data_IF_909322421687
#
_entry.id   IF_909322421687
#
_cell.length_a   1.000
_cell.length_b   1.000
_cell.length_c   1.000
_cell.angle_alpha   90.00
_cell.angle_beta   90.00
_cell.angle_gamma   90.00
#
_symmetry.space_group_name_H-M   'P 1'
#
loop_
_entity.id
_entity.type
_entity.pdbx_description
1 polymer ?
#
# COMPACT_ATOMS: atom_id res chain seq x y z
N UNK A 1 13.98 -29.52 -1.19
CA UNK A 1 14.94 -29.51 -2.39
C UNK A 1 15.51 -28.46 -1.68
N UNK A 2 16.37 -27.41 -1.85
CA UNK A 2 16.95 -26.51 -1.35
C UNK A 2 15.75 -25.34 -2.51
N UNK A 3 15.58 -24.03 -1.68
CA UNK A 3 15.06 -22.73 -2.34
C UNK A 3 16.14 -22.16 -3.32
N UNK A 4 15.50 -21.88 -4.20
CA UNK A 4 16.07 -20.81 -5.18
C UNK A 4 16.55 -19.89 -4.51
N UNK A 5 17.51 -19.21 -4.75
CA UNK A 5 18.06 -18.00 -4.14
C UNK A 5 17.43 -17.22 -4.89
N UNK A 6 17.27 -15.78 -4.63
CA UNK A 6 16.78 -14.14 -5.11
C UNK A 6 18.38 -13.91 -5.27
N UNK A 7 18.01 -13.46 -6.91
CA UNK A 7 19.51 -12.51 -7.57
C UNK A 7 18.78 -11.36 -8.38
N UNK A 8 19.57 -9.73 -8.00
CA UNK A 8 19.28 -8.62 -7.86
C UNK A 8 19.84 -8.22 -9.10
N UNK A 9 19.01 -8.96 -10.26
CA UNK A 9 19.49 -8.43 -12.01
C UNK A 9 19.18 -7.12 -11.86
N UNK A 10 18.13 -6.31 -11.46
CA UNK A 10 17.66 -4.97 -11.96
C UNK A 10 17.37 -4.32 -10.99
N UNK A 11 17.16 -2.98 -10.89
CA UNK A 11 16.32 -2.01 -10.01
C UNK A 11 14.65 -2.42 -9.84
N UNK A 12 14.67 -2.70 -7.79
CA UNK A 12 13.14 -2.80 -7.36
C UNK A 12 12.58 -1.79 -7.45
N UNK A 13 11.32 -1.78 -7.61
CA UNK A 13 9.78 -1.03 -7.51
C UNK A 13 8.44 -1.73 -7.03
N UNK A 14 8.22 -0.98 -5.88
CA UNK A 14 6.92 -1.58 -5.46
C UNK A 14 5.71 -0.79 -6.09
N UNK A 15 4.86 -1.22 -6.74
CA UNK A 15 3.73 -0.70 -7.23
C UNK A 15 2.17 -1.29 -6.73
N UNK A 16 1.78 -0.95 -7.20
CA UNK A 16 0.35 -1.98 -6.55
C UNK A 16 -0.65 -0.81 -7.59
N UNK A 17 -1.99 -1.85 -7.35
CA UNK A 17 -3.15 -1.05 -8.11
C UNK A 17 -4.26 -0.50 -6.85
N UNK A 18 -4.53 0.45 -7.38
CA UNK A 18 -5.84 1.38 -6.60
C UNK A 18 -7.15 1.46 -7.45
N UNK A 19 -8.20 1.61 -6.45
CA UNK A 19 -9.54 2.33 -7.49
C UNK A 19 -10.84 1.59 -6.93
N UNK A 20 -11.81 2.02 -7.23
CA UNK A 20 -13.06 1.12 -6.96
C UNK A 20 -12.86 0.06 -7.24
N UNK A 21 -14.09 -0.45 -6.14
CA UNK A 21 -14.33 -1.76 -6.59
C UNK A 21 -15.34 -2.28 -7.96
N UNK A 22 -14.93 -3.01 -8.63
CA UNK A 22 -15.16 -3.84 -10.07
C UNK A 22 -14.98 -3.08 -10.88
N UNK A 23 -13.90 -1.83 -10.94
CA UNK A 23 -12.90 -1.00 -11.99
C UNK A 23 -12.13 -2.55 -12.96
N UNK A 24 -12.10 -3.55 -11.89
CA UNK A 24 -11.06 -4.55 -12.78
C UNK A 24 -9.60 -4.55 -12.14
N UNK A 25 -9.58 -4.06 -11.01
CA UNK A 25 -7.70 -3.79 -10.44
C UNK A 25 -6.94 -5.29 -10.64
N UNK A 26 -8.10 -6.34 -9.41
CA UNK A 26 -6.85 -7.59 -10.23
C UNK A 26 -7.17 -8.67 -11.61
N UNK A 27 -7.97 -8.16 -12.25
CA UNK A 27 -8.17 -8.44 -13.55
C UNK A 27 -6.87 -7.81 -14.47
N UNK A 28 -6.40 -6.54 -14.01
CA UNK A 28 -5.58 -6.03 -14.35
C UNK A 28 -4.03 -6.96 -14.28
N UNK A 29 -3.85 -6.99 -12.61
CA UNK A 29 -2.83 -7.29 -12.02
C UNK A 29 -2.28 -9.15 -12.68
N UNK A 30 -3.77 -9.51 -13.20
CA UNK A 30 -3.88 -10.55 -14.08
C UNK A 30 -3.51 -10.45 -14.76
N UNK A 31 -3.50 -9.73 -16.01
CA UNK A 31 -3.06 -9.24 -16.92
C UNK A 31 -2.34 -8.77 -17.25
N UNK A 32 -1.54 -8.50 -16.62
CA UNK A 32 0.28 -7.89 -16.58
C UNK A 32 1.02 -8.74 -16.29
N UNK A 33 0.45 -9.83 -15.51
CA UNK A 33 1.32 -11.25 -15.01
C UNK A 33 1.50 -11.93 -16.81
N UNK A 34 0.35 -12.35 -17.06
CA UNK A 34 -0.33 -13.35 -18.79
C UNK A 34 0.60 -12.24 -19.64
N UNK A 35 0.64 -10.88 -20.23
CA UNK A 35 1.03 -10.40 -20.71
C UNK A 35 2.49 -10.50 -20.99
N UNK A 36 3.52 -10.36 -19.85
CA UNK A 36 4.55 -10.57 -19.53
C UNK A 36 5.35 -12.06 -19.64
N UNK A 37 4.32 -12.61 -19.43
CA UNK A 37 4.75 -14.38 -19.34
C UNK A 37 4.96 -14.65 -20.59
N UNK A 38 4.35 -14.01 -21.38
CA UNK A 38 4.58 -14.58 -22.78
C UNK A 38 5.81 -14.04 -22.86
N UNK A 39 6.49 -12.90 -22.52
CA UNK A 39 7.92 -12.73 -23.08
C UNK A 39 8.75 -13.34 -22.15
N UNK A 40 8.12 -14.11 -21.20
CA UNK A 40 9.42 -14.91 -20.10
C UNK A 40 9.37 -13.99 -19.32
N UNK A 41 8.77 -13.02 -18.89
CA UNK A 41 9.26 -12.00 -17.49
C UNK A 41 8.33 -12.08 -16.34
N UNK A 42 7.27 -12.99 -16.47
CA UNK A 42 6.38 -13.07 -15.56
C UNK A 42 6.16 -15.14 -14.96
N UNK A 43 6.04 -14.97 -13.95
CA UNK A 43 5.15 -16.36 -13.70
C UNK A 43 3.41 -15.90 -13.92
N UNK A 44 2.74 -16.98 -14.89
CA UNK A 44 1.17 -16.64 -15.35
C UNK A 44 0.69 -17.26 -13.82
N UNK A 45 0.08 -15.74 -13.47
CA UNK A 45 -0.85 -16.02 -12.78
C UNK A 45 -2.82 -15.77 -12.71
N UNK A 46 -3.32 -16.72 -12.56
CA UNK A 46 -4.56 -16.79 -13.16
C UNK A 46 -5.38 -15.99 -11.80
N UNK A 47 -6.38 -15.33 -11.84
CA UNK A 47 -7.42 -14.05 -11.04
C UNK A 47 -7.18 -15.39 -9.58
N UNK A 48 -7.95 -16.52 -9.60
CA UNK A 48 -8.24 -17.17 -8.51
C UNK A 48 -7.06 -17.69 -7.89
N UNK A 49 -5.20 -17.67 -8.17
CA UNK A 49 -4.59 -17.12 -7.80
C UNK A 49 -3.53 -15.84 -6.83
N UNK A 50 -4.20 -15.24 -7.20
CA UNK A 50 -4.34 -13.47 -6.22
C UNK A 50 -5.42 -13.64 -5.36
N UNK A 51 -6.77 -13.62 -6.00
CA UNK A 51 -7.89 -14.00 -4.83
C UNK A 51 -8.24 -15.32 -4.68
N UNK A 52 -7.38 -15.27 -3.62
CA UNK A 52 -7.31 -16.96 -2.86
C UNK A 52 -7.79 -17.19 -1.72
N UNK A 53 -8.15 -16.41 -1.23
CA UNK A 53 -9.27 -16.32 -0.23
C UNK A 53 -10.67 -17.46 -0.16
N UNK A 54 -10.89 -18.19 0.36
CA UNK A 54 -12.34 -18.86 0.21
C UNK A 54 -13.89 -17.57 0.26
N UNK A 55 -13.68 -16.57 0.97
CA UNK A 55 -14.16 -15.49 0.77
C UNK A 55 -14.46 -14.56 -0.42
N UNK A 56 -12.97 -14.43 -0.46
CA UNK A 56 -13.14 -13.51 -2.23
C UNK A 56 -13.60 -14.16 -3.03
N UNK A 57 -13.60 -15.53 -3.47
CA UNK A 57 -14.10 -16.13 -4.46
C UNK A 57 -15.72 -16.19 -4.40
N UNK A 58 -16.07 -16.53 -3.43
CA UNK A 58 -17.54 -16.26 -3.27
C UNK A 58 -17.90 -14.92 -3.23
N UNK A 59 -17.91 -13.94 -2.74
CA UNK A 59 -18.03 -12.62 -2.99
C UNK A 59 -17.63 -11.65 -4.43
N UNK A 60 -16.50 -12.22 -4.95
CA UNK A 60 -16.02 -11.86 -6.49
C UNK A 60 -15.09 -10.41 -5.92
N UNK A 61 -14.60 -10.45 -5.05
CA UNK A 61 -13.90 -9.08 -4.51
C UNK A 61 -12.74 -9.59 -3.65
N UNK A 62 -11.59 -8.84 -3.67
CA UNK A 62 -10.22 -8.70 -3.12
C UNK A 62 -10.48 -7.86 -1.57
N UNK A 63 -10.23 -8.65 -0.52
CA UNK A 63 -9.98 -8.33 0.72
C UNK A 63 -9.15 -8.31 1.41
N UNK A 64 -8.01 -9.09 1.05
CA UNK A 64 -6.91 -8.98 1.43
C UNK A 64 -5.59 -8.24 0.47
N UNK A 65 -4.88 -7.83 0.73
CA UNK A 65 -3.59 -7.41 -0.04
C UNK A 65 -2.84 -8.78 -0.72
N UNK A 66 -3.10 -8.81 -2.24
CA UNK A 66 -1.80 -9.57 -2.77
C UNK A 66 -0.59 -9.17 -3.29
N UNK A 67 0.52 -9.89 -2.83
CA UNK A 67 1.55 -9.63 -4.10
C UNK A 67 1.85 -10.43 -4.94
N UNK A 68 2.14 -9.64 -5.67
CA UNK A 68 2.68 -10.68 -7.22
C UNK A 68 4.19 -9.68 -8.25
N UNK A 69 5.17 -10.78 -8.49
CA UNK A 69 6.33 -10.56 -8.92
C UNK A 69 6.31 -10.62 -10.69
N UNK A 70 6.68 -9.81 -10.73
CA UNK A 70 7.05 -9.70 -12.32
C UNK A 70 7.82 -8.73 -12.54
N UNK A 71 8.60 -8.66 -13.74
CA UNK A 71 9.69 -8.18 -14.54
C UNK A 71 9.59 -7.59 -15.75
N UNK A 72 10.27 -5.77 -16.05
CA UNK A 72 10.19 -5.51 -17.33
C UNK A 72 11.64 -5.88 -17.98
N UNK A 73 11.78 -5.13 -19.07
CA UNK A 73 13.34 -4.90 -19.65
C UNK A 73 13.93 -4.69 -18.65
N UNK A 74 13.66 -3.30 -17.89
CA UNK A 74 14.17 -2.39 -17.21
C UNK A 74 14.40 -3.09 -15.73
N UNK A 75 13.26 -3.41 -15.02
CA UNK A 75 13.03 -3.26 -13.81
C UNK A 75 12.18 -4.36 -13.46
N UNK A 76 12.63 -4.79 -11.79
CA UNK A 76 11.66 -5.81 -11.11
C UNK A 76 11.01 -5.19 -10.25
N UNK A 77 9.90 -6.02 -10.11
CA UNK A 77 8.27 -4.96 -9.85
C UNK A 77 7.89 -6.51 -8.81
N UNK A 78 7.64 -6.07 -7.53
CA UNK A 78 6.49 -6.03 -6.45
C UNK A 78 5.44 -5.41 -6.38
N UNK A 79 4.45 -6.17 -7.09
CA UNK A 79 2.88 -5.75 -7.36
C UNK A 79 1.85 -6.09 -6.24
N UNK A 80 0.95 -5.07 -5.55
CA UNK A 80 0.19 -5.04 -4.60
C UNK A 80 -0.60 -4.98 -4.70
N UNK A 81 -1.86 -6.04 -5.25
CA UNK A 81 -3.36 -5.89 -5.57
C UNK A 81 -4.04 -5.53 -4.53
N UNK A 82 -4.60 -4.35 -4.11
CA UNK A 82 -5.15 -3.28 -3.52
C UNK A 82 -6.71 -3.86 -3.33
N UNK A 83 -7.48 -4.00 -2.12
CA UNK A 83 -9.38 -3.84 -2.44
C UNK A 83 -9.54 -3.05 -2.34
N UNK A 84 -11.02 -2.73 -3.38
CA UNK A 84 -11.54 -1.40 -3.86
C UNK A 84 -12.77 -1.23 -2.88
N UNK A 85 -13.28 -2.24 -2.07
CA UNK A 85 -14.49 -1.97 -1.45
C UNK A 85 -13.86 -1.48 0.22
N UNK A 86 -14.94 -0.08 0.04
CA UNK A 86 -15.01 0.57 1.55
C UNK A 86 -14.75 -0.09 2.62
N UNK A 87 -14.96 -1.80 3.04
CA UNK A 87 -15.09 -2.08 4.52
C UNK A 87 -13.64 -2.88 4.62
N UNK A 88 -12.86 -2.67 3.45
CA UNK A 88 -11.38 -2.98 3.68
C UNK A 88 -10.36 -2.02 3.00
N UNK A 89 -10.53 -0.90 3.66
CA UNK A 89 -9.99 0.16 3.30
C UNK A 89 -8.64 0.15 3.93
N UNK A 90 -8.99 -0.20 5.42
CA UNK A 90 -7.27 -0.69 6.26
C UNK A 90 -6.65 -1.70 5.69
N UNK A 91 -6.85 -2.45 4.63
CA UNK A 91 -5.96 -3.39 3.78
C UNK A 91 -5.43 -2.74 2.65
N UNK A 92 -6.30 -1.67 2.31
CA UNK A 92 -5.91 -0.83 1.10
C UNK A 92 -4.59 0.32 1.83
N UNK A 93 -5.25 0.69 2.43
CA UNK A 93 -3.76 1.95 3.52
C UNK A 93 -2.58 0.62 3.73
N UNK A 94 -2.60 0.17 4.13
CA UNK A 94 -1.45 -0.94 4.52
C UNK A 94 -0.71 -1.31 2.83
N UNK A 95 -1.27 -1.70 2.27
CA UNK A 95 -0.30 -1.99 0.66
C UNK A 95 -0.29 -0.89 0.06
N UNK A 96 -1.49 0.55 0.20
CA UNK A 96 -0.61 1.57 -0.31
C UNK A 96 0.59 2.22 0.46
N UNK A 97 0.71 1.83 1.72
CA UNK A 97 2.09 2.45 2.40
C UNK A 97 3.39 1.65 1.90
N UNK A 98 3.10 0.38 1.21
CA UNK A 98 4.24 -0.19 0.41
C UNK A 98 4.89 0.02 -0.88
N UNK A 99 3.56 1.30 -1.20
CA UNK A 99 4.19 1.25 -3.28
C UNK A 99 5.12 2.70 -3.35
N UNK A 100 5.66 2.41 -4.30
CA UNK A 100 6.64 3.51 -4.72
C UNK A 100 6.21 4.38 -5.64
N UNK A 101 5.19 3.88 -6.39
CA UNK A 101 3.79 4.56 -7.21
C UNK A 101 2.52 3.61 -7.37
N UNK A 102 1.77 3.90 -7.58
CA UNK A 102 0.30 3.33 -7.66
C UNK A 102 -0.11 3.32 -9.47
N UNK A 103 -0.91 2.46 -9.68
CA UNK A 103 -1.40 2.36 -10.98
C UNK A 103 -3.37 2.34 -10.62
N UNK A 104 -3.65 4.04 -10.86
CA UNK A 104 -5.39 4.04 -10.35
C UNK A 104 -5.75 3.43 -11.72
N UNK A 105 -6.91 2.02 -10.79
CA UNK A 105 -7.73 1.52 -12.32
C UNK A 105 -9.12 2.37 -12.49
N UNK A 106 -9.27 3.50 -12.91
CA UNK A 106 -10.60 3.42 -13.30
C UNK A 106 -11.43 3.10 -15.00
N UNK A 107 -12.69 2.80 -14.46
CA UNK A 107 -13.50 2.24 -15.54
C UNK A 107 -13.97 2.91 -16.66
N UNK A 108 -13.52 3.48 -17.63
CA UNK A 108 -14.22 3.98 -18.80
C UNK A 108 -15.42 4.32 -18.86
N UNK A 109 -16.28 3.41 -18.65
CA UNK A 109 -17.57 3.54 -18.94
C UNK A 109 -18.54 3.53 -17.45
N UNK A 110 -17.89 3.60 -16.59
CA UNK A 110 -18.67 4.00 -15.03
C UNK A 110 -17.82 5.85 -14.52
N UNK A 111 -16.37 6.10 -15.20
CA UNK A 111 -15.76 7.13 -14.50
C UNK A 111 -15.33 7.03 -13.37
N UNK A 112 -14.89 8.06 -12.66
CA UNK A 112 -14.27 8.15 -11.15
C UNK A 112 -15.72 8.23 -10.54
N UNK A 113 -15.55 7.31 -9.13
CA UNK A 113 -16.04 6.94 -8.56
C UNK A 113 -16.22 6.92 -6.90
N UNK A 114 -17.14 6.97 -5.91
CA UNK A 114 -16.75 7.11 -4.21
C UNK A 114 -15.39 6.96 -4.07
N UNK A 115 -14.96 5.61 -3.83
CA UNK A 115 -13.46 5.03 -3.60
C UNK A 115 -12.57 5.33 -4.74
N UNK A 116 -12.53 6.03 -6.36
CA UNK A 116 -11.43 6.08 -6.59
C UNK A 116 -10.72 7.55 -5.83
N UNK A 117 -12.06 8.15 -5.39
CA UNK A 117 -11.28 9.36 -4.91
C UNK A 117 -10.60 9.36 -3.56
N UNK A 118 -11.55 8.55 -2.23
CA UNK A 118 -10.88 8.14 -1.29
C UNK A 118 -9.57 7.04 -1.56
N UNK A 119 -9.24 6.44 -2.63
CA UNK A 119 -7.88 5.83 -3.01
C UNK A 119 -7.11 6.91 -3.25
N UNK A 120 -7.40 7.89 -4.31
CA UNK A 120 -6.61 8.64 -4.27
C UNK A 120 -5.73 9.68 -3.33
N UNK A 121 -7.06 10.13 -1.98
CA UNK A 121 -6.77 10.99 -1.17
C UNK A 121 -5.78 10.21 -0.11
N UNK A 122 -6.25 8.69 0.21
CA UNK A 122 -5.27 7.76 0.90
C UNK A 122 -3.93 7.71 0.52
N UNK A 123 -3.55 7.32 -0.75
CA UNK A 123 -2.56 7.26 -1.01
C UNK A 123 -1.88 8.36 -1.37
N UNK A 124 -1.72 9.62 -1.53
CA UNK A 124 -1.46 11.20 -0.82
C UNK A 124 -0.81 10.66 0.48
N UNK A 125 -1.72 10.73 1.80
CA UNK A 125 -1.72 10.72 2.79
C UNK A 125 -0.66 9.75 3.20
N UNK A 126 -0.35 8.73 2.83
CA UNK A 126 0.11 7.98 2.77
C UNK A 126 2.24 7.39 2.26
N UNK A 127 1.73 8.44 1.34
CA UNK A 127 2.90 8.92 0.62
C UNK A 127 3.29 8.67 -0.43
N UNK A 128 1.98 7.93 -1.56
CA UNK A 128 2.41 7.46 -2.33
C UNK A 128 3.28 8.56 -3.46
N UNK A 129 4.25 8.54 -4.20
CA UNK A 129 4.70 9.70 -4.74
C UNK A 129 3.85 10.02 -6.29
N UNK A 130 4.15 8.75 -6.75
CA UNK A 130 3.54 8.86 -8.04
C UNK A 130 2.36 7.99 -8.62
N UNK A 131 1.21 8.52 -9.38
CA UNK A 131 -0.18 7.74 -10.21
C UNK A 131 0.31 7.37 -11.60
N UNK A 132 0.47 6.37 -12.04
CA UNK A 132 -0.31 5.84 -13.56
C UNK A 132 -1.23 5.71 -13.67
N UNK A 133 -2.57 6.20 -14.40
CA UNK A 133 -3.66 5.22 -14.87
C UNK A 133 -3.72 4.94 -15.93
N UNK A 134 -4.66 4.30 -15.37
CA UNK A 134 -5.16 2.71 -16.81
C UNK A 134 -6.47 2.72 -16.64
N UNK A 135 -7.57 3.45 -18.15
CA UNK A 135 -8.54 3.51 -17.93
C UNK A 135 -9.12 2.25 -18.51
N UNK A 136 -9.89 1.63 -17.70
CA UNK A 136 -10.48 -0.25 -17.76
C UNK A 136 -11.67 -0.06 -18.65
N UNK A 137 -11.92 -1.01 -19.24
CA UNK A 137 -13.08 -1.69 -19.92
C UNK A 137 -13.18 -0.44 -21.08
N UNK A 138 -12.38 0.21 -21.70
CA UNK A 138 -12.23 0.61 -23.30
C UNK A 138 -13.10 -0.18 -24.15
N UNK A 139 -13.33 -1.52 -24.13
CA UNK A 139 -14.14 -2.25 -24.93
C UNK A 139 -15.10 -1.97 -25.13
N UNK A 140 -15.91 -1.44 -24.03
CA UNK A 140 -17.68 -1.36 -23.58
C UNK A 140 -17.94 -0.29 -24.06
N UNK A 141 -16.98 0.66 -24.52
CA UNK A 141 -17.22 2.41 -24.92
C UNK A 141 -17.18 2.65 -26.29
N UNK A 142 -18.01 2.81 -26.98
CA UNK A 142 -17.82 2.95 -28.64
C UNK A 142 -18.08 4.55 -28.79
N UNK A 143 -17.92 5.57 -27.82
CA UNK A 143 -17.77 6.91 -27.97
C UNK A 143 -16.62 7.25 -27.36
N UNK A 144 -15.94 7.68 -28.50
CA UNK A 144 -14.83 8.15 -28.04
C UNK A 144 -14.93 9.86 -27.09
N UNK A 145 -16.01 10.43 -27.65
CA UNK A 145 -16.11 11.79 -26.59
C UNK A 145 -16.39 11.36 -25.18
N UNK A 146 -16.94 10.41 -24.65
CA UNK A 146 -16.83 9.45 -23.52
C UNK A 146 -15.58 9.44 -23.41
N UNK A 147 -14.74 8.49 -23.70
CA UNK A 147 -13.71 8.66 -23.29
C UNK A 147 -12.37 9.62 -22.59
N UNK A 148 -12.51 10.53 -23.91
CA UNK A 148 -11.89 12.35 -23.41
C UNK A 148 -12.56 12.73 -21.89
N UNK A 149 -13.98 12.56 -21.98
CA UNK A 149 -14.74 13.57 -20.62
C UNK A 149 -14.16 12.43 -19.69
N UNK A 150 -14.15 11.28 -19.27
CA UNK A 150 -13.07 10.31 -18.51
C UNK A 150 -12.13 10.70 -18.14
N UNK A 151 -11.03 10.92 -19.07
CA UNK A 151 -9.96 11.23 -19.00
C UNK A 151 -9.88 12.54 -18.42
N UNK A 152 -10.37 13.85 -18.85
CA UNK A 152 -10.73 14.87 -18.24
C UNK A 152 -10.76 14.96 -16.77
N UNK A 153 -12.40 13.88 -16.10
CA UNK A 153 -12.35 13.99 -14.67
C UNK A 153 -11.42 13.32 -13.99
N UNK A 154 -10.84 12.38 -15.01
CA UNK A 154 -9.51 11.56 -13.98
C UNK A 154 -8.48 13.02 -13.54
N UNK A 155 -7.81 13.57 -14.86
CA UNK A 155 -6.78 14.34 -14.31
C UNK A 155 -7.35 15.43 -13.46
N UNK A 156 -8.56 16.41 -13.91
CA UNK A 156 -9.01 17.28 -12.39
C UNK A 156 -9.30 16.98 -11.43
N UNK A 157 -9.51 15.43 -10.84
CA UNK A 157 -9.27 14.57 -9.70
C UNK A 157 -8.16 14.37 -8.71
N UNK A 158 -7.42 14.07 -9.84
CA UNK A 158 -5.36 13.94 -9.91
C UNK A 158 -5.22 15.51 -9.13
N UNK A 159 -5.60 16.43 -9.73
CA UNK A 159 -4.85 17.82 -9.38
C UNK A 159 -5.40 18.16 -8.08
N UNK A 160 -6.84 17.90 -7.85
CA UNK A 160 -8.01 18.20 -6.41
C UNK A 160 -6.69 17.65 -4.94
N UNK A 161 -6.26 16.64 -5.85
CA UNK A 161 -5.45 15.98 -4.38
C UNK A 161 -3.85 15.91 -4.54
N UNK A 162 -3.25 17.45 -5.20
CA UNK A 162 -2.26 17.12 -5.36
C UNK A 162 -1.16 16.58 -6.34
N UNK A 163 -2.01 15.91 -6.76
CA UNK A 163 -0.96 14.68 -7.97
C UNK A 163 -1.00 15.68 -9.55
N UNK A 164 0.60 15.48 -9.89
CA UNK A 164 -0.03 16.80 -11.55
C UNK A 164 -0.53 15.99 -12.37
N UNK A 165 -2.18 16.25 -12.66
CA UNK A 165 -2.71 15.47 -13.50
C UNK A 165 -3.02 15.77 -14.93
N UNK A 166 -2.14 16.87 -15.46
CA UNK A 166 -1.78 17.53 -16.45
C UNK A 166 -0.89 16.08 -17.17
N UNK A 167 0.17 16.27 -15.97
CA UNK A 167 1.64 15.44 -16.57
C UNK A 167 1.36 13.82 -16.34
N UNK A 168 0.75 13.03 -15.77
CA UNK A 168 0.23 11.73 -15.25
C UNK A 168 -0.49 10.98 -16.52
N UNK A 169 0.68 9.83 -16.88
CA UNK A 169 0.19 9.05 -17.81
C UNK A 169 -1.25 8.25 -17.97
N UNK A 170 -1.98 8.30 -18.80
CA UNK A 170 -3.38 7.70 -18.92
C UNK A 170 -3.30 6.47 -20.04
N UNK A 171 -3.37 5.80 -19.80
CA UNK A 171 -3.45 4.26 -20.58
C UNK A 171 -4.60 3.57 -20.36
N UNK A 172 -5.60 3.76 -22.28
CA UNK A 172 -6.70 3.54 -22.36
C UNK A 172 -7.10 1.89 -22.65
N UNK A 173 -7.53 0.87 -21.76
CA UNK A 173 -7.48 -0.77 -22.59
C UNK A 173 -8.68 -1.45 -21.97
N UNK A 174 -8.17 -2.77 -22.16
CA UNK A 174 -9.50 -3.54 -21.74
C UNK A 174 -8.16 -4.79 -21.35
N UNK A 175 -8.58 -4.80 -19.43
CA UNK A 175 -7.53 -5.85 -19.34
C UNK A 175 -8.36 -7.01 -19.03
N UNK A 176 -9.04 -7.48 -19.13
CA UNK A 176 -10.13 -8.46 -19.40
C UNK A 176 -9.69 -9.32 -20.86
N UNK A 177 -9.35 -8.48 -22.08
CA UNK A 177 -9.35 -8.54 -23.35
C UNK A 177 -7.96 -8.92 -23.48
N UNK A 178 -7.03 -8.14 -22.57
CA UNK A 178 -5.31 -8.61 -22.94
C UNK A 178 -5.31 -9.80 -22.03
N UNK A 179 -5.90 -10.46 -21.00
CA UNK A 179 -5.48 -11.52 -20.27
C UNK A 179 -6.46 -12.72 -21.22
N UNK A 180 -7.65 -12.34 -21.83
CA UNK A 180 -7.89 -13.05 -23.29
C UNK A 180 -7.12 -14.13 -24.34
N UNK A 181 -6.55 -12.31 -24.74
CA UNK A 181 -5.50 -12.57 -25.58
C UNK A 181 -4.53 -13.59 -25.11
N UNK A 182 -3.22 -12.79 -24.02
CA UNK A 182 -2.37 -13.52 -23.22
C UNK A 182 -2.39 -15.31 -23.22
N UNK A 183 -4.31 -15.71 -22.57
CA UNK A 183 -4.11 -16.93 -22.50
C UNK A 183 -4.25 -17.35 -24.07
N UNK A 184 -4.59 -17.25 -25.00
CA UNK A 184 -4.15 -17.67 -26.31
C UNK A 184 -2.80 -18.04 -26.47
N UNK A 185 -1.66 -17.47 -25.58
CA UNK A 185 -0.44 -16.90 -26.07
C UNK A 185 0.01 -15.95 -26.79
N UNK A 186 -0.72 -15.44 -26.96
CA UNK A 186 -0.61 -14.22 -27.72
C UNK A 186 -0.53 -12.69 -27.19
N UNK A 187 0.51 -11.84 -27.87
CA UNK A 187 0.40 -10.36 -27.79
C UNK A 187 -0.57 -9.12 -28.77
N UNK A 188 -2.00 -9.33 -28.68
CA UNK A 188 -2.69 -8.60 -29.32
C UNK A 188 -2.87 -7.09 -29.33
N UNK A 189 -3.78 -6.60 -29.78
CA UNK A 189 -3.73 -5.29 -29.81
C UNK A 189 -4.08 -4.68 -28.39
N UNK A 190 -5.17 -5.56 -27.15
CA UNK A 190 -5.18 -5.23 -26.23
C UNK A 190 -3.54 -5.10 -25.19
N UNK A 191 -3.08 -6.52 -25.45
CA UNK A 191 -1.60 -7.01 -24.55
C UNK A 191 -1.11 -5.66 -25.01
N UNK A 192 -0.62 -5.38 -26.38
CA UNK A 192 -0.27 -3.87 -27.05
C UNK A 192 -0.50 -2.92 -25.64
N UNK A 193 -1.49 -2.34 -25.45
CA UNK A 193 -1.80 -1.33 -24.40
C UNK A 193 -1.19 -1.95 -22.92
N UNK A 194 -1.34 -2.82 -22.47
CA UNK A 194 -0.60 -3.31 -21.21
C UNK A 194 0.61 -3.17 -21.28
N UNK A 195 1.27 -3.37 -22.06
CA UNK A 195 2.88 -3.05 -22.24
C UNK A 195 3.30 -1.47 -22.31
N UNK A 196 2.30 -1.16 -23.20
CA UNK A 196 2.13 0.70 -23.10
C UNK A 196 1.90 1.03 -21.84
N UNK A 197 1.28 0.13 -20.76
CA UNK A 197 0.79 1.08 -19.39
C UNK A 197 2.39 0.40 -18.97
N UNK A 198 3.13 -0.50 -18.93
CA UNK A 198 4.43 -1.02 -18.44
C UNK A 198 5.74 0.40 -18.80
N UNK A 199 5.54 0.11 -20.06
CA UNK A 199 6.33 1.31 -20.59
C UNK A 199 6.12 2.82 -19.88
N UNK A 200 4.72 2.98 -19.87
CA UNK A 200 4.38 4.42 -19.03
C UNK A 200 5.15 4.43 -17.49
N UNK A 201 4.70 3.07 -16.91
CA UNK A 201 4.94 2.75 -15.37
C UNK A 201 6.51 2.70 -15.70
N UNK A 202 7.60 2.21 -16.03
CA UNK A 202 8.81 2.17 -16.30
C UNK A 202 9.58 3.96 -16.38
N UNK A 203 8.63 4.34 -17.56
CA UNK A 203 9.23 5.93 -17.39
C UNK A 203 8.89 6.92 -17.06
N UNK A 204 7.38 7.01 -15.65
CA UNK A 204 6.87 8.29 -15.54
C UNK A 204 7.33 7.95 -13.30
N UNK A 205 7.56 6.83 -13.41
CA UNK A 205 8.06 6.45 -11.71
C UNK A 205 9.56 6.16 -11.51
N UNK A 206 10.19 7.73 -10.94
CA UNK A 206 11.60 7.15 -10.97
C UNK A 206 11.85 6.08 -9.99
N UNK A 207 13.45 6.14 -9.95
CA UNK A 207 14.32 4.71 -9.30
C UNK A 207 13.91 5.54 -7.74
N UNK A 208 13.20 4.58 -7.02
CA UNK A 208 13.12 5.14 -5.48
C UNK A 208 14.66 5.00 -4.76
N UNK A 209 14.70 6.13 -4.30
CA UNK A 209 15.94 5.95 -3.18
C UNK A 209 15.92 5.61 -2.00
N UNK A 210 16.45 4.64 -1.74
CA UNK A 210 16.21 3.61 -0.81
C UNK A 210 17.56 3.98 0.53
N UNK A 211 16.85 4.22 1.75
CA UNK A 211 17.65 4.91 2.72
C UNK A 211 18.62 3.51 3.73
N UNK A 212 19.40 2.87 3.08
CA UNK A 212 19.90 1.68 3.34
C UNK A 212 20.88 1.70 4.14
N UNK A 213 21.52 2.92 4.42
CA UNK A 213 22.29 3.12 5.78
C UNK A 213 21.78 3.22 7.38
N UNK A 214 20.24 3.49 7.17
CA UNK A 214 19.64 3.83 8.24
C UNK A 214 19.65 2.49 9.32
N UNK A 215 19.29 2.47 10.49
CA UNK A 215 18.97 1.39 11.49
C UNK A 215 17.74 1.19 10.45
N UNK A 216 17.89 -0.66 10.91
CA UNK A 216 16.93 -1.57 9.93
C UNK A 216 15.05 -0.81 10.53
N UNK A 217 14.04 -1.34 10.00
CA UNK A 217 12.82 -0.84 10.22
C UNK A 217 11.88 -1.59 9.29
N UNK A 218 11.07 -2.57 9.50
CA UNK A 218 10.08 -2.75 9.23
C UNK A 218 8.46 -3.31 9.83
N UNK A 219 7.83 -2.43 9.45
CA UNK A 219 6.39 -2.60 9.91
C UNK A 219 5.63 -3.99 9.16
N UNK A 220 5.14 -5.10 10.54
CA UNK A 220 4.36 -5.75 10.56
C UNK A 220 3.44 -5.94 9.32
N UNK A 221 3.33 -6.64 8.73
CA UNK A 221 1.95 -6.51 7.53
C UNK A 221 0.90 -8.06 8.02
N UNK A 222 1.88 -9.01 8.09
CA UNK A 222 1.18 -10.39 7.99
C UNK A 222 1.89 -11.15 9.36
N UNK A 223 1.41 -12.66 9.79
CA UNK A 223 2.01 -13.14 10.63
C UNK A 223 1.49 -14.62 10.22
N UNK A 224 2.65 -15.53 9.68
CA UNK A 224 2.30 -16.99 9.48
C UNK A 224 3.22 -17.58 10.34
N UNK A 225 2.70 -18.90 10.53
CA UNK A 225 3.24 -19.81 11.01
C UNK A 225 3.51 -20.95 9.98
N UNK A 226 4.99 -21.72 10.06
CA UNK A 226 5.35 -22.96 8.64
C UNK A 226 5.64 -23.93 9.69
N UNK A 227 5.24 -24.79 9.54
CA UNK A 227 5.53 -26.10 10.26
C UNK A 227 7.22 -26.74 9.70
N UNK A 228 7.60 -26.70 10.73
CA UNK A 228 9.37 -26.91 10.54
C UNK A 228 9.98 -25.95 10.61
N UNK A 229 9.29 -24.80 10.49
CA UNK A 229 10.36 -23.37 10.23
C UNK A 229 10.13 -22.37 11.08
N UNK A 230 9.49 -22.52 12.05
CA UNK A 230 8.75 -21.32 12.76
C UNK A 230 7.55 -20.20 12.08
N UNK A 231 7.80 -19.10 13.03
CA UNK A 231 7.02 -17.84 12.55
C UNK A 231 7.88 -17.19 11.47
N UNK A 232 6.70 -16.59 10.87
CA UNK A 232 7.30 -16.06 9.74
C UNK A 232 6.32 -14.52 9.73
N UNK A 233 7.28 -13.64 9.97
CA UNK A 233 6.76 -12.14 9.60
C UNK A 233 6.61 -11.28 8.30
N UNK A 234 5.76 -10.93 7.44
CA UNK A 234 5.92 -10.31 6.13
C UNK A 234 5.57 -8.85 6.55
N UNK A 235 6.65 -8.31 5.10
CA UNK A 235 6.74 -7.15 5.63
C UNK A 235 7.09 -6.40 4.43
N UNK A 236 7.15 -4.73 4.00
CA UNK A 236 8.09 -4.60 3.46
C UNK A 236 9.50 -3.41 4.92
N UNK A 237 10.51 -3.69 3.96
CA UNK A 237 11.73 -2.82 4.83
C UNK A 237 11.42 -1.66 4.61
N UNK A 238 11.27 -0.21 5.53
CA UNK A 238 10.59 0.88 5.43
C UNK A 238 12.50 1.27 5.19
N UNK A 239 13.61 0.94 5.96
CA UNK A 239 14.56 1.48 6.29
C UNK A 239 15.87 0.49 6.41
N UNK A 240 16.53 0.51 6.24
CA UNK A 240 18.00 -0.19 7.13
C UNK A 240 17.96 -1.34 5.83
N UNK A 241 18.52 -2.68 6.44
CA UNK A 241 18.77 -4.02 5.78
C UNK A 241 18.54 -5.14 7.34
N UNK A 242 18.15 -6.24 6.93
CA UNK A 242 18.53 -7.12 8.52
C UNK A 242 18.69 -7.93 7.29
N UNK A 243 19.60 -9.25 8.03
CA UNK A 243 20.66 -10.34 7.48
C UNK A 243 20.15 -11.52 8.38
N UNK A 244 20.49 -12.96 7.33
CA UNK A 244 20.02 -14.00 8.69
C UNK A 244 21.36 -13.83 9.59
N UNK A 245 20.97 -14.16 10.95
CA UNK A 245 21.74 -14.10 11.66
C UNK A 245 21.81 -13.15 13.07
N UNK A 246 21.20 -12.07 12.62
CA UNK A 246 20.92 -10.69 12.98
C UNK A 246 19.73 -10.55 14.41
N UNK A 247 19.98 -10.18 15.31
CA UNK A 247 19.50 -10.20 16.73
C UNK A 247 18.63 -8.51 15.96
N UNK A 248 16.98 -8.98 16.39
CA UNK A 248 16.30 -7.47 16.19
C UNK A 248 15.02 -7.95 17.51
N UNK A 249 14.71 -6.61 17.84
CA UNK A 249 13.53 -6.12 18.57
C UNK A 249 12.08 -6.35 17.57
N UNK A 250 11.20 -6.81 18.04
CA UNK A 250 9.69 -6.66 17.73
C UNK A 250 9.19 -5.59 18.93
N UNK A 251 8.43 -3.99 18.34
CA UNK A 251 8.33 -3.38 19.20
C UNK A 251 6.80 -3.21 18.66
N UNK A 252 6.05 -2.67 20.02
CA UNK A 252 4.58 -1.97 19.69
C UNK A 252 3.42 -3.17 19.96
N UNK A 253 2.64 -2.30 20.55
CA UNK A 253 1.40 -2.68 20.50
C UNK A 253 1.57 -3.68 22.12
N UNK A 254 2.42 -4.73 21.98
CA UNK A 254 2.74 -5.45 23.11
C UNK A 254 4.21 -5.36 23.81
N UNK A 255 4.36 -5.97 24.78
CA UNK A 255 5.79 -5.90 25.62
C UNK A 255 7.09 -6.22 24.33
N UNK A 256 7.66 -5.22 24.05
CA UNK A 256 9.42 -5.65 23.47
C UNK A 256 9.85 -6.85 23.72
N UNK A 257 10.05 -7.39 22.70
CA UNK A 257 10.71 -8.77 22.75
C UNK A 257 12.12 -9.22 22.05
N UNK A 258 12.91 -9.52 22.25
CA UNK A 258 14.40 -10.02 21.00
C UNK A 258 14.22 -11.24 20.56
N UNK A 259 14.62 -11.03 19.09
CA UNK A 259 14.33 -12.60 18.84
C UNK A 259 15.70 -12.66 17.91
N UNK A 260 15.97 -13.40 16.86
CA UNK A 260 17.24 -13.61 16.19
C UNK A 260 16.58 -14.40 14.18
N UNK A 261 17.14 -13.58 13.29
CA UNK A 261 16.85 -13.83 12.25
C UNK A 261 17.18 -15.01 11.57
N UNK A 262 16.67 -15.95 11.68
CA UNK A 262 16.94 -17.21 10.92
C UNK A 262 16.72 -17.52 9.41
N UNK A 263 16.12 -16.59 8.71
CA UNK A 263 15.41 -16.80 7.22
C UNK A 263 15.25 -15.25 6.91
N UNK A 264 15.66 -15.23 5.61
CA UNK A 264 14.88 -14.02 4.73
C UNK A 264 14.84 -14.44 3.60
N UNK A 265 13.45 -13.95 3.32
CA UNK A 265 12.82 -14.88 1.96
C UNK A 265 11.97 -14.02 1.19
N UNK A 266 12.08 -13.74 0.08
CA UNK A 266 11.36 -12.54 -1.20
C UNK A 266 11.15 -13.56 -2.15
N UNK A 267 9.60 -13.69 -2.29
CA UNK A 267 8.95 -14.51 -3.16
C UNK A 267 9.01 -15.82 -3.09
N UNK A 268 8.79 -16.65 -1.76
CA UNK A 268 9.42 -17.74 -2.13
C UNK A 268 10.89 -18.03 -2.49
N UNK A 269 11.57 -16.90 -2.69
CA UNK A 269 13.33 -17.37 -2.96
C UNK A 269 14.23 -16.84 -1.68
N UNK A 270 15.32 -17.60 -1.48
CA UNK A 270 15.97 -17.34 -0.18
C UNK A 270 16.62 -16.04 -0.45
N UNK A 271 17.26 -15.13 0.57
CA UNK A 271 17.76 -14.34 0.21
C UNK A 271 18.88 -14.00 1.73
N UNK A 272 19.84 -13.76 1.46
CA UNK A 272 21.15 -13.74 2.95
C UNK A 272 20.48 -12.35 3.34
N UNK A 273 19.96 -11.36 2.88
CA UNK A 273 19.93 -10.26 3.40
C UNK A 273 18.48 -9.06 2.55
N UNK A 274 17.39 -8.81 3.52
CA UNK A 274 16.58 -7.93 3.05
C UNK A 274 16.98 -6.42 3.24
N UNK A 275 17.00 -5.78 1.97
CA UNK A 275 17.45 -4.23 2.03
C UNK A 275 15.79 -3.03 2.56
N UNK A 276 15.93 -1.84 2.51
CA UNK A 276 14.82 -1.00 2.80
C UNK A 276 14.29 -0.90 0.86
N UNK A 277 13.01 -1.13 1.05
CA UNK A 277 11.94 -1.30 -0.07
C UNK A 277 12.00 -2.84 -0.76
N UNK A 278 12.24 -3.73 -0.17
CA UNK A 278 12.14 -5.00 -0.17
C UNK A 278 10.71 -5.28 0.73
N UNK A 279 10.01 -6.64 0.31
CA UNK A 279 8.86 -7.29 0.16
C UNK A 279 9.45 -8.77 0.97
N UNK A 280 9.83 -8.45 1.81
CA UNK A 280 10.41 -9.65 2.57
C UNK A 280 9.38 -10.43 3.78
N UNK A 281 9.52 -11.64 4.13
CA UNK A 281 9.03 -12.73 4.94
C UNK A 281 10.82 -12.73 5.65
N UNK A 282 10.09 -12.60 6.91
CA UNK A 282 11.64 -12.85 7.84
C UNK A 282 11.19 -14.11 8.78
N UNK A 283 12.03 -14.78 9.48
CA UNK A 283 12.21 -16.19 10.00
C UNK A 283 12.69 -15.58 11.37
N UNK A 284 11.67 -15.96 12.09
CA UNK A 284 11.70 -15.75 13.62
C UNK A 284 12.58 -16.76 14.58
N UNK A 285 13.59 -16.71 15.06
CA UNK A 285 13.78 -17.67 16.21
C UNK A 285 13.42 -17.59 17.62
N UNK A 286 12.85 -18.97 17.62
CA UNK A 286 11.63 -18.98 19.20
C UNK A 286 10.19 -18.17 19.51
N UNK A 287 10.02 -17.29 18.39
CA UNK A 287 8.90 -16.60 18.66
C UNK A 287 7.47 -17.07 17.80
N UNK A 288 6.21 -17.53 18.81
CA UNK A 288 5.29 -17.51 18.77
C UNK A 288 4.52 -17.15 18.16
N UNK A 289 3.41 -17.26 16.54
CA UNK A 289 2.77 -16.55 15.85
C UNK A 289 1.82 -15.63 17.21
N UNK A 290 1.66 -15.96 17.61
CA UNK A 290 0.36 -15.35 18.82
C UNK A 290 1.41 -14.31 19.43
N UNK A 291 3.01 -14.06 19.82
CA UNK A 291 3.58 -13.38 20.34
C UNK A 291 3.94 -11.92 19.16
N UNK A 292 3.42 -12.32 17.87
CA UNK A 292 3.48 -11.00 17.37
C UNK A 292 2.30 -10.75 16.25
N UNK A 293 2.03 -9.38 15.83
CA UNK A 293 0.92 -9.30 15.30
C UNK A 293 0.77 -8.17 14.48
N UNK A 294 0.24 -7.72 13.37
CA UNK A 294 0.23 -6.85 12.69
C UNK A 294 0.15 -5.43 13.23
N UNK A 295 1.41 -4.68 13.06
CA UNK A 295 0.86 -3.25 13.21
C UNK A 295 2.15 -3.14 14.74
N UNK A 296 3.28 -3.91 14.68
CA UNK A 296 4.36 -4.40 15.17
C UNK A 296 5.18 -3.88 13.94
N UNK A 297 6.19 -3.60 14.32
CA UNK A 297 7.28 -3.23 13.39
C UNK A 297 8.90 -4.54 14.04
N UNK A 298 9.55 -4.82 13.35
CA UNK A 298 11.03 -5.24 13.21
C UNK A 298 11.83 -4.37 13.66
N UNK A 299 12.74 -4.11 14.10
CA UNK A 299 13.42 -3.35 14.21
C UNK A 299 14.95 -3.92 14.92
N UNK A 300 16.03 -2.96 14.63
CA UNK A 300 17.26 -2.95 15.24
C UNK A 300 17.04 -2.89 16.26
N UNK A 301 17.85 -3.66 17.25
CA UNK A 301 17.64 -3.31 18.99
C UNK A 301 17.98 -2.42 19.51
N UNK A 302 16.79 -1.12 19.87
CA UNK A 302 17.37 0.08 20.66
C UNK A 302 17.16 1.23 19.76
N UNK A 303 16.65 0.82 18.37
CA UNK A 303 16.35 2.18 17.58
C UNK A 303 15.33 2.61 17.15
N UNK A 304 14.38 2.08 17.70
CA UNK A 304 12.75 2.88 18.19
C UNK A 304 12.09 1.96 19.43
N UNK A 305 11.59 3.22 19.72
CA UNK A 305 10.55 2.77 21.35
C UNK A 305 9.03 2.99 21.11
N UNK A 306 7.96 2.09 21.67
CA UNK A 306 6.56 2.29 21.78
C UNK A 306 6.15 3.40 22.37
N UNK A 307 5.28 4.43 22.19
CA UNK A 307 4.54 5.66 22.15
C UNK A 307 3.37 5.45 22.34
N UNK A 308 2.79 6.22 23.83
CA UNK A 308 1.01 6.44 23.84
C UNK A 308 1.02 8.18 23.37
N UNK A 309 1.62 8.82 23.65
CA UNK A 309 1.53 10.50 24.08
C UNK A 309 2.35 11.37 22.71
N UNK A 310 1.57 12.14 22.33
CA UNK A 310 2.33 12.83 21.37
C UNK A 310 2.05 13.75 20.72
N UNK A 311 2.37 14.89 20.68
CA UNK A 311 1.76 16.37 19.80
C UNK A 311 2.32 16.12 18.34
N UNK A 312 1.26 16.16 17.21
CA UNK A 312 0.89 16.47 16.29
C UNK A 312 0.52 17.69 15.23
N UNK A 313 0.82 17.98 14.12
CA UNK A 313 0.44 18.80 13.21
C UNK A 313 -0.69 18.20 12.65
N UNK A 314 -1.98 18.61 12.35
CA UNK A 314 -3.14 17.90 11.60
C UNK A 314 -3.78 18.62 10.87
N UNK A 315 -4.56 18.08 9.45
CA UNK A 315 -5.04 18.74 8.66
C UNK A 315 -6.64 17.97 9.14
N UNK A 316 -7.58 18.37 9.30
CA UNK A 316 -8.90 18.03 9.15
C UNK A 316 -9.76 18.12 7.78
N UNK A 317 -9.86 16.99 7.18
CA UNK A 317 -10.49 17.01 5.67
C UNK A 317 -11.57 17.83 5.87
N UNK A 318 -11.74 18.72 4.71
CA UNK A 318 -13.48 19.85 4.55
C UNK A 318 -14.32 18.62 4.19
N UNK A 319 -15.65 19.32 4.11
CA UNK A 319 -16.78 18.20 3.67
C UNK A 319 -16.55 17.82 1.95
N UNK A 320 -16.01 19.05 1.35
CA UNK A 320 -15.68 18.54 -0.05
C UNK A 320 -14.60 17.68 -0.51
N UNK A 321 -14.26 17.60 0.41
CA UNK A 321 -12.87 16.13 0.64
C UNK A 321 -13.13 14.76 0.93
N UNK A 322 -14.61 14.28 1.26
CA UNK A 322 -15.32 13.51 1.98
C UNK A 322 -15.32 13.42 3.16
N UNK A 323 -14.69 14.47 4.17
CA UNK A 323 -13.95 14.41 5.20
C UNK A 323 -15.42 14.66 6.38
N UNK A 324 -15.32 15.35 7.32
CA UNK A 324 -16.36 15.23 8.45
C UNK A 324 -16.88 16.77 7.93
N UNK A 325 -18.77 16.92 8.16
CA UNK A 325 -19.34 17.75 8.22
C UNK A 325 -19.63 18.60 9.74
N UNK A 326 -19.27 18.28 10.63
CA UNK A 326 -19.42 19.21 11.99
C UNK A 326 -18.25 19.40 12.73
N UNK A 327 -17.90 20.20 13.20
CA UNK A 327 -16.82 20.10 14.16
C UNK A 327 -16.23 18.70 15.17
N UNK A 328 -15.33 18.99 15.46
CA UNK A 328 -14.88 18.16 16.87
C UNK A 328 -14.51 19.34 17.92
N UNK A 329 -14.70 18.40 19.20
CA UNK A 329 -14.11 19.20 20.53
C UNK A 329 -13.01 18.45 21.40
N UNK A 330 -12.48 19.03 22.05
CA UNK A 330 -11.29 18.36 23.14
C UNK A 330 -12.02 17.18 23.31
N UNK A 331 -11.24 16.16 23.96
CA UNK A 331 -11.43 14.68 23.57
C UNK A 331 -12.28 14.05 23.06
N UNK A 332 -12.15 14.40 21.63
CA UNK A 332 -12.65 13.93 20.49
C UNK A 332 -11.60 12.19 20.22
N UNK A 333 -12.30 11.14 20.18
CA UNK A 333 -12.00 9.48 19.91
C UNK A 333 -11.79 8.98 18.89
N UNK A 334 -11.13 9.48 17.71
CA UNK A 334 -10.49 8.60 16.31
C UNK A 334 -9.94 7.56 16.68
N UNK A 335 -9.71 6.92 15.23
CA UNK A 335 -8.99 6.05 15.01
C UNK A 335 -7.41 6.81 14.61
N UNK A 336 -6.67 6.43 14.76
CA UNK A 336 -5.37 7.02 14.11
C UNK A 336 -4.66 5.74 13.34
N UNK A 337 -4.24 5.86 12.05
CA UNK A 337 -3.53 4.56 11.02
C UNK A 337 -2.37 4.89 10.78
N UNK A 338 -1.50 4.29 11.78
CA UNK A 338 -0.17 4.76 11.46
C UNK A 338 0.74 3.44 11.03
N UNK A 339 1.48 3.14 9.71
CA UNK A 339 1.76 1.83 9.05
C UNK A 339 1.14 1.25 9.07
N UNK A 340 1.04 -0.22 9.47
CA UNK A 340 0.23 -1.08 8.84
C UNK A 340 -1.00 -1.36 10.35
N UNK A 341 -0.80 -0.42 11.22
CA UNK A 341 -1.98 -0.66 12.74
C UNK A 341 -2.63 0.30 12.41
N UNK A 342 -4.03 0.44 13.20
CA UNK A 342 -4.66 1.59 13.60
C UNK A 342 -4.93 1.50 15.32
N UNK A 343 -4.86 2.16 16.12
CA UNK A 343 -5.55 2.16 17.42
C UNK A 343 -6.05 3.67 17.78
N UNK A 344 -7.47 3.49 18.50
CA UNK A 344 -8.17 4.39 18.87
C UNK A 344 -7.04 5.77 19.82
N UNK A 345 -6.95 6.92 19.51
CA UNK A 345 -6.65 7.60 20.76
C UNK A 345 -7.98 8.96 20.74
N UNK A 346 -7.50 9.59 21.61
CA UNK A 346 -7.98 10.71 22.87
C UNK A 346 -7.24 11.78 22.16
N UNK A 347 -7.94 12.89 21.44
CA UNK A 347 -7.26 14.29 20.91
C UNK A 347 -8.00 15.80 22.35
N UNK A 348 -6.71 15.62 22.64
CA UNK A 348 -6.79 16.94 23.20
C UNK A 348 -6.26 18.75 22.31
N UNK A 349 -7.11 19.60 22.53
CA UNK A 349 -7.14 20.49 21.56
C UNK A 349 -6.33 21.78 22.47
N UNK A 350 -5.52 22.89 21.92
CA UNK A 350 -4.39 23.65 22.56
C UNK A 350 -5.71 24.47 23.73
N UNK A 351 -4.81 25.19 24.25
CA UNK A 351 -5.35 25.95 25.45
C UNK A 351 -6.06 27.57 24.29
N UNK A 352 -6.68 27.33 24.51
CA UNK A 352 -8.16 29.08 23.80
C UNK A 352 -8.37 28.06 22.52
N UNK A 353 -8.65 26.92 22.29
CA UNK A 353 -9.58 26.37 20.86
C UNK A 353 -10.44 25.53 21.89
N UNK A 354 -11.49 26.14 21.14
CA UNK A 354 -12.75 24.80 21.80
C UNK A 354 -13.07 24.22 21.15
N UNK A 355 -12.88 24.28 19.85
CA UNK A 355 -13.14 23.84 18.54
C UNK A 355 -12.36 23.57 17.35
N UNK A 356 -12.72 21.99 16.65
CA UNK A 356 -11.52 22.20 15.33
C UNK A 356 -13.00 22.21 14.11
N UNK A 357 -12.59 22.63 12.93
CA UNK A 357 -13.57 22.54 11.79
C UNK A 357 -13.05 22.05 10.83
N UNK A 358 -13.67 21.28 10.28
CA UNK A 358 -13.67 20.78 8.67
C UNK A 358 -12.66 22.15 8.06
N UNK A 359 -11.66 21.57 7.63
CA UNK A 359 -10.83 22.24 6.30
C UNK A 359 -9.90 23.06 7.28
N UNK A 360 -9.40 22.85 8.63
CA UNK A 360 -8.72 23.43 9.78
C UNK A 360 -7.13 22.83 9.35
N UNK A 361 -6.36 23.63 9.94
CA UNK A 361 -5.19 22.84 10.09
C UNK A 361 -4.76 23.27 11.72
N UNK A 362 -4.31 22.37 12.85
CA UNK A 362 -4.37 22.24 14.23
C UNK A 362 -3.34 21.70 14.86
N UNK A 363 -2.45 22.07 15.84
CA UNK A 363 -1.30 21.41 16.57
C UNK A 363 -2.46 20.51 17.54
N UNK A 364 -2.30 19.55 17.94
CA UNK A 364 -2.92 18.18 18.75
C UNK A 364 -2.00 17.50 19.79
N UNK A 365 -2.30 17.40 21.36
CA UNK A 365 -2.00 16.42 21.17
C UNK A 365 -3.12 15.38 21.96
N UNK A 366 -1.91 13.85 21.52
CA UNK A 366 -2.62 12.79 20.87
C UNK A 366 -2.29 11.92 22.28
N UNK A 367 -3.57 10.93 22.78
CA UNK A 367 -3.28 10.03 23.83
C UNK A 367 -3.54 8.50 22.82
N UNK A 368 -2.97 7.38 22.81
CA UNK A 368 -3.00 6.41 22.41
C UNK A 368 -3.37 5.50 23.59
N UNK A 369 -5.00 4.24 23.10
CA UNK A 369 -5.42 3.55 24.17
C UNK A 369 -4.25 2.42 24.28
N UNK A 370 -3.17 2.44 23.35
CA UNK A 370 -1.86 1.09 23.10
C UNK A 370 -0.97 1.68 22.41
N UNK A 371 0.04 1.47 22.68
CA UNK A 371 1.69 2.05 22.32
C UNK A 371 1.72 1.35 20.86
N UNK A 372 2.23 1.90 20.34
CA UNK A 372 2.68 1.70 18.75
C UNK A 372 4.36 1.99 19.00
N UNK A 373 5.23 1.46 17.76
CA UNK A 373 6.13 2.19 17.74
C UNK A 373 6.21 3.58 16.78
N UNK A 374 6.89 4.55 17.54
CA UNK A 374 6.72 5.73 16.43
C UNK A 374 7.75 6.49 16.93
N UNK A 375 8.08 7.51 15.74
CA UNK A 375 9.17 8.77 16.31
C UNK A 375 8.48 10.39 15.41
N UNK A 376 9.24 11.03 16.02
CA UNK A 376 9.28 12.45 15.14
C UNK A 376 8.70 12.15 13.58
N UNK A 377 8.05 13.03 12.59
CA UNK A 377 8.05 12.62 11.53
C UNK A 377 6.85 11.40 10.72
N UNK A 378 6.50 10.83 11.78
CA UNK A 378 6.02 9.90 11.11
C UNK A 378 4.60 10.36 11.04
N UNK A 379 4.13 10.23 9.64
CA UNK A 379 2.74 10.21 9.37
C UNK A 379 1.83 9.42 9.64
N UNK A 380 0.46 9.80 9.78
CA UNK A 380 -0.77 8.89 10.08
C UNK A 380 -1.90 9.04 9.30
N UNK A 381 -3.05 8.78 9.20
CA UNK A 381 -4.13 9.38 8.97
C UNK A 381 -5.00 9.09 10.17
N UNK A 382 -6.06 9.81 10.34
CA UNK A 382 -6.95 10.07 11.28
C UNK A 382 -8.82 9.31 11.08
N UNK A 383 -9.25 8.45 11.28
CA UNK A 383 -10.51 7.91 10.42
C UNK A 383 -11.48 8.13 11.57
N UNK A 384 -13.00 8.05 11.06
CA UNK A 384 -13.96 7.85 12.22
C UNK A 384 -15.24 7.26 10.90
N UNK A 385 -16.08 6.26 11.33
CA UNK A 385 -16.98 5.52 11.16
C UNK A 385 -16.79 5.10 9.37
N UNK A 386 -15.74 4.45 9.46
CA UNK A 386 -14.96 4.06 8.15
C UNK A 386 -14.64 5.28 7.19
N UNK A 387 -14.74 6.56 7.37
CA UNK A 387 -14.15 7.54 6.64
C UNK A 387 -12.72 8.62 6.93
N UNK A 388 -12.06 8.61 6.38
CA UNK A 388 -10.93 9.24 6.65
C UNK A 388 -11.55 10.94 7.06
N UNK A 389 -10.83 11.17 8.27
CA UNK A 389 -11.37 12.62 8.85
C UNK A 389 -10.17 13.32 8.13
N UNK A 390 -8.99 13.54 8.28
CA UNK A 390 -7.88 13.99 8.53
C UNK A 390 -6.53 13.20 8.20
N UNK A 391 -5.07 14.06 8.54
CA UNK A 391 -4.32 13.53 8.40
C UNK A 391 -3.49 13.74 9.23
N UNK A 392 -2.22 13.69 9.78
CA UNK A 392 -1.14 14.50 10.21
C UNK A 392 0.02 14.12 10.17
N UNK A 393 1.06 14.29 10.80
CA UNK A 393 2.15 14.42 10.99
C UNK A 393 3.01 14.31 12.93
N UNK A 394 3.24 13.61 13.08
CA UNK A 394 4.13 13.31 14.89
C UNK A 394 5.17 14.49 14.65
N UNK A 395 4.74 15.67 15.65
CA UNK A 395 5.87 16.74 15.93
C UNK A 395 6.77 16.57 17.06
N UNK A 396 6.74 15.83 17.91
CA UNK A 396 6.75 15.41 19.34
C UNK A 396 6.69 14.42 19.72
N UNK A 397 7.31 13.57 20.64
CA UNK A 397 7.09 12.50 21.29
C UNK A 397 6.94 12.89 22.74
N UNK A 398 5.97 12.42 23.61
CA UNK A 398 5.74 13.16 24.97
C UNK A 398 6.17 11.83 25.94
N UNK A 399 5.12 10.48 25.69
CA UNK A 399 5.77 9.05 25.95
C UNK A 399 5.66 7.54 25.87
#
# INVERSE_FOLDING_TARGET
MAKEKFERTKPHVNIGTIGHVDHGKTTLTAAITAVLATKGEAELMDYDQIDNAPEERERGITIATSHVEYETDNRHYAHVDCPGHADYVKNMITGAAQMDGAILVVSAADGPMPQTREHILLSRQVGVPYIVVFMNKEDMVDDEELLELVEMEIRELLDQYEFPGDDTPIVAGSALKALEEAKEGKVGPWGEKILKLMDEVDAYIPEPERETDKDFLMPVEDVFSISGRGTVVTGRVERGQVCVGEEIEIVGIKDTQKTTVTGVEMFRKEMDCGVAGDNCGVLLRGIAKEAVERGQVLCKPGSITPHTKFEAEVYILSKEEGGRHTPFFNGYRPQFYVRTTDVTGAITLPEGTEMVMPGDNVAITAELIAPIAMEEGTRFAIREGGRTVGAGVVSKIIA
#
